data_IF_525750687298
#
_entry.id   IF_525750687298
#
_cell.length_a   1.000
_cell.length_b   1.000
_cell.length_c   1.000
_cell.angle_alpha   90.00
_cell.angle_beta   90.00
_cell.angle_gamma   90.00
#
_symmetry.space_group_name_H-M   'P 1'
#
loop_
_entity.id
_entity.type
_entity.pdbx_description
1 polymer ?
#
# COMPACT_ATOMS: atom_id res chain seq x y z
N UNK A 1 -23.07 9.87 -4.13
CA UNK A 1 -22.48 8.72 -4.33
C UNK A 1 -22.17 8.02 -3.44
N UNK A 2 -22.11 7.11 -2.46
CA UNK A 2 -21.96 6.52 -1.43
C UNK A 2 -20.75 5.97 -1.52
N UNK A 3 -19.08 6.49 -1.01
CA UNK A 3 -18.24 5.97 -1.30
C UNK A 3 -17.22 5.06 0.56
N UNK A 4 -16.55 4.59 0.16
CA UNK A 4 -15.70 3.98 1.54
C UNK A 4 -15.40 5.07 2.67
N UNK A 5 -14.81 6.13 1.86
CA UNK A 5 -14.95 7.11 2.84
C UNK A 5 -16.20 8.05 3.34
N UNK A 6 -17.26 8.33 3.03
CA UNK A 6 -18.44 8.30 3.45
C UNK A 6 -19.10 7.19 4.23
N UNK A 7 -18.73 6.12 3.98
CA UNK A 7 -18.98 4.96 5.07
C UNK A 7 -18.08 5.26 6.56
N UNK A 8 -16.82 5.19 6.25
CA UNK A 8 -15.94 5.76 7.27
C UNK A 8 -16.34 6.91 8.07
N UNK A 9 -16.29 8.21 7.44
CA UNK A 9 -16.65 9.37 8.30
C UNK A 9 -18.24 9.01 9.07
N UNK A 10 -19.13 8.04 7.89
CA UNK A 10 -20.83 8.39 8.99
C UNK A 10 -20.51 7.12 9.82
N UNK A 11 -19.73 6.52 10.18
CA UNK A 11 -20.00 5.84 11.45
C UNK A 11 -18.01 5.91 12.22
N UNK A 12 -18.03 6.75 12.26
CA UNK A 12 -16.82 6.81 12.27
C UNK A 12 -16.65 6.60 13.87
N UNK A 13 -17.45 6.91 15.11
CA UNK A 13 -16.96 6.20 16.28
C UNK A 13 -16.55 4.46 16.55
N UNK A 14 -17.77 3.61 15.50
CA UNK A 14 -16.82 2.46 15.25
C UNK A 14 -16.22 2.44 14.94
N UNK A 15 -15.36 2.90 13.82
CA UNK A 15 -14.09 2.53 13.13
C UNK A 15 -13.06 3.66 13.99
N UNK A 16 -13.35 4.24 14.95
CA UNK A 16 -12.45 5.53 15.82
C UNK A 16 -11.97 4.09 16.90
N UNK A 17 -13.08 3.31 17.40
CA UNK A 17 -12.48 2.07 18.46
C UNK A 17 -11.99 1.36 17.96
N UNK A 18 -11.88 0.49 17.31
CA UNK A 18 -11.53 -0.65 15.92
C UNK A 18 -10.11 0.23 15.87
N UNK A 19 -10.18 0.98 15.40
CA UNK A 19 -8.48 1.89 15.53
C UNK A 19 -7.52 1.89 16.76
N UNK A 20 -8.23 2.19 17.89
CA UNK A 20 -8.22 2.08 18.91
C UNK A 20 -7.58 1.04 19.49
N UNK A 21 -8.21 -0.01 19.42
CA UNK A 21 -7.74 -1.34 19.83
C UNK A 21 -6.60 -1.79 19.51
N UNK A 22 -6.97 -1.97 17.69
CA UNK A 22 -5.56 -2.01 17.45
C UNK A 22 -4.48 -1.66 17.48
N UNK A 23 -3.99 0.08 17.52
CA UNK A 23 -3.20 0.88 18.40
C UNK A 23 -2.80 0.56 19.91
N UNK A 24 -4.04 -0.27 20.59
CA UNK A 24 -3.27 -0.39 22.15
C UNK A 24 -2.74 -1.94 22.02
N UNK A 25 -3.24 -2.72 21.11
CA UNK A 25 -2.86 -3.68 20.89
C UNK A 25 -0.88 -4.14 21.04
N UNK A 26 -0.87 -3.17 19.79
CA UNK A 26 0.50 -2.57 18.85
C UNK A 26 1.75 -2.10 20.44
N UNK A 27 0.96 -0.91 20.40
CA UNK A 27 2.15 -0.35 21.52
C UNK A 27 2.15 -1.43 23.08
N UNK A 28 1.73 -2.53 23.13
CA UNK A 28 1.85 -3.64 24.15
C UNK A 28 3.13 -4.56 23.79
N UNK A 29 2.98 -4.39 22.30
CA UNK A 29 3.65 -5.72 21.09
C UNK A 29 5.60 -5.46 21.60
N UNK A 30 6.17 -6.41 20.98
CA UNK A 30 7.83 -6.68 21.26
C UNK A 30 8.18 -5.27 20.49
N UNK A 31 7.52 -4.80 19.64
CA UNK A 31 8.10 -3.70 18.44
C UNK A 31 7.92 -2.49 19.05
N UNK A 32 7.12 -2.29 20.15
CA UNK A 32 6.79 -0.83 20.85
C UNK A 32 7.28 0.29 20.78
N UNK A 33 9.12 0.03 20.68
CA UNK A 33 10.08 1.25 20.50
C UNK A 33 10.37 1.76 19.70
N UNK A 34 9.35 1.11 18.32
CA UNK A 34 9.20 1.34 16.60
C UNK A 34 8.18 2.30 16.36
N UNK A 35 7.05 2.05 17.45
CA UNK A 35 5.89 2.67 17.19
C UNK A 35 6.07 4.42 16.88
N UNK A 36 5.95 4.88 16.13
CA UNK A 36 6.06 6.70 15.52
C UNK A 36 5.66 6.98 16.91
N UNK A 37 4.57 7.10 17.11
CA UNK A 37 4.46 7.65 18.72
C UNK A 37 5.09 7.88 19.86
N UNK A 38 5.81 6.91 19.99
CA UNK A 38 7.09 6.43 21.21
C UNK A 38 7.80 7.45 20.68
N UNK A 39 8.15 8.44 19.42
CA UNK A 39 9.58 9.04 18.95
C UNK A 39 8.58 10.58 19.30
N UNK A 40 7.67 10.90 19.61
CA UNK A 40 6.91 12.10 19.86
C UNK A 40 7.31 12.38 21.35
N UNK A 41 7.69 10.94 22.44
CA UNK A 41 7.90 11.69 23.72
C UNK A 41 9.32 12.52 23.84
N UNK A 42 9.81 13.59 25.08
CA UNK A 42 10.76 14.49 24.81
C UNK A 42 11.79 13.30 24.70
N UNK A 43 12.97 13.99 24.08
CA UNK A 43 14.36 13.40 23.75
C UNK A 43 14.16 12.32 23.26
N UNK A 44 13.24 11.38 23.36
CA UNK A 44 13.49 10.06 23.01
C UNK A 44 13.80 9.81 21.13
N UNK A 45 13.55 10.61 19.95
CA UNK A 45 13.84 10.68 19.07
C UNK A 45 15.09 10.97 19.09
N UNK A 46 16.02 11.90 19.50
CA UNK A 46 17.34 12.37 19.60
C UNK A 46 18.47 10.79 20.13
N UNK A 47 17.64 10.57 21.39
CA UNK A 47 18.56 9.21 22.00
C UNK A 47 18.45 8.12 21.28
N UNK A 48 17.08 7.31 20.71
CA UNK A 48 17.07 6.59 19.99
C UNK A 48 17.91 6.36 18.67
N UNK A 49 18.14 7.44 17.97
CA UNK A 49 18.07 7.74 16.45
C UNK A 49 19.34 8.48 16.05
N UNK A 50 20.15 8.40 15.17
CA UNK A 50 21.13 8.90 14.78
C UNK A 50 20.67 9.75 13.17
N UNK A 51 21.47 10.69 13.00
CA UNK A 51 21.21 11.53 11.37
C UNK A 51 22.44 11.38 10.49
N UNK A 52 22.64 10.71 9.55
CA UNK A 52 23.47 10.37 8.51
C UNK A 52 23.39 11.02 7.29
N UNK A 53 24.61 11.71 6.90
CA UNK A 53 24.19 12.27 5.82
C UNK A 53 25.88 11.46 5.01
N UNK A 54 24.69 11.21 3.74
CA UNK A 54 25.08 10.23 2.57
C UNK A 54 26.54 10.89 1.86
N UNK A 55 26.60 12.28 1.79
CA UNK A 55 28.07 12.86 1.24
C UNK A 55 28.00 14.00 2.41
N UNK A 56 28.87 14.21 3.52
CA UNK A 56 29.42 14.64 4.57
C UNK A 56 29.96 16.02 4.37
N UNK A 57 30.68 15.97 3.20
CA UNK A 57 31.11 17.37 2.57
C UNK A 57 30.22 18.58 2.05
N UNK A 58 29.02 18.16 1.64
CA UNK A 58 28.28 18.58 1.19
C UNK A 58 26.45 19.29 2.16
N UNK A 59 26.78 20.49 2.41
CA UNK A 59 25.34 20.83 3.45
C UNK A 59 24.65 20.80 2.31
N UNK A 60 23.96 19.91 1.25
CA UNK A 60 22.73 19.43 0.52
C UNK A 60 22.64 18.23 0.23
N UNK A 61 22.97 17.71 1.03
CA UNK A 61 23.47 16.29 1.45
C UNK A 61 22.25 15.41 1.04
N UNK A 62 21.76 14.43 0.88
CA UNK A 62 20.58 13.52 1.74
C UNK A 62 21.08 13.34 3.19
N UNK A 63 20.19 13.02 3.78
CA UNK A 63 20.64 13.14 5.60
C UNK A 63 19.03 11.89 5.54
N UNK A 64 19.57 10.74 6.43
CA UNK A 64 18.75 9.30 6.59
C UNK A 64 19.06 9.26 8.01
N UNK A 65 17.97 9.08 8.45
CA UNK A 65 17.63 8.70 9.88
C UNK A 65 17.82 6.77 10.11
N UNK A 66 18.97 6.83 11.33
CA UNK A 66 19.81 5.46 11.06
C UNK A 66 19.89 4.92 12.98
N UNK A 67 19.81 3.52 13.16
CA UNK A 67 20.24 3.24 14.48
C UNK A 67 21.65 3.88 14.66
N UNK A 68 21.82 4.28 15.77
CA UNK A 68 23.07 4.85 16.35
C UNK A 68 23.80 4.03 16.76
N UNK A 69 23.86 2.74 17.11
CA UNK A 69 25.12 2.01 17.38
C UNK A 69 25.41 0.87 16.76
N UNK A 70 26.08 1.02 15.49
CA UNK A 70 26.47 -0.19 13.93
C UNK A 70 27.37 -0.61 14.82
N UNK A 71 27.43 -1.67 15.44
CA UNK A 71 28.21 -2.44 15.97
C UNK A 71 29.44 -2.87 15.36
N UNK A 72 29.25 -3.26 13.86
CA UNK A 72 29.87 -3.97 12.86
C UNK A 72 28.64 -3.59 11.50
N UNK A 73 29.28 -3.27 10.69
CA UNK A 73 28.47 -3.21 9.38
C UNK A 73 27.87 -2.06 8.74
N UNK A 74 27.26 -1.64 8.04
CA UNK A 74 26.32 -0.79 6.53
C UNK A 74 25.77 -0.20 8.37
N UNK A 75 25.56 1.21 8.05
CA UNK A 75 24.12 1.50 8.92
C UNK A 75 22.76 1.98 8.37
N UNK A 76 22.09 1.17 9.45
CA UNK A 76 20.92 0.71 8.83
C UNK A 76 19.70 1.87 9.08
N UNK A 77 18.93 1.98 8.13
CA UNK A 77 17.76 2.86 8.27
C UNK A 77 16.98 2.12 9.61
N UNK A 78 16.50 3.37 10.22
CA UNK A 78 15.31 2.87 11.47
C UNK A 78 13.63 2.84 10.46
N UNK A 79 12.90 1.90 10.77
CA UNK A 79 11.77 1.60 10.33
C UNK A 79 10.94 1.84 11.08
N UNK A 80 9.84 2.95 11.00
CA UNK A 80 9.17 3.18 12.29
C UNK A 80 7.17 2.49 11.94
N UNK A 81 6.87 2.92 12.55
CA UNK A 81 5.43 1.71 12.46
C UNK A 81 3.99 2.88 13.43
N UNK A 82 2.92 2.77 12.39
CA UNK A 82 1.81 3.77 12.55
C UNK A 82 0.71 2.93 12.03
N UNK A 83 0.00 2.65 12.14
CA UNK A 83 -1.70 2.53 11.96
C UNK A 83 -2.53 3.54 11.60
N UNK A 84 -3.51 3.82 10.79
CA UNK A 84 -4.62 4.28 10.29
C UNK A 84 -5.03 3.74 9.58
N UNK A 85 -6.01 4.58 9.27
CA UNK A 85 -7.27 4.36 8.01
C UNK A 85 -7.01 5.26 6.76
N UNK A 86 -7.05 4.42 5.50
CA UNK A 86 -6.63 5.06 4.25
C UNK A 86 -7.37 5.85 3.78
N UNK A 87 -7.33 6.96 3.59
CA UNK A 87 -7.95 8.08 2.75
C UNK A 87 -7.56 8.10 1.24
N UNK A 88 -6.70 8.03 1.12
CA UNK A 88 -5.92 8.29 -0.09
C UNK A 88 -5.10 7.55 -0.35
N UNK A 89 -5.05 6.40 -1.68
CA UNK A 89 -3.34 5.79 -2.31
C UNK A 89 -3.76 5.90 -3.67
N UNK A 90 -2.39 6.05 -3.88
CA UNK A 90 -1.77 6.21 -5.30
C UNK A 90 -0.58 4.68 -5.61
N UNK A 91 -1.30 3.84 -5.95
CA UNK A 91 -0.52 2.39 -5.68
C UNK A 91 -0.77 1.64 -7.16
N UNK A 92 -0.57 0.77 -7.77
CA UNK A 92 0.08 -0.06 -8.84
C UNK A 92 -1.61 -0.69 -9.01
N UNK A 93 -2.23 -1.29 -9.83
CA UNK A 93 -1.24 -1.43 -11.09
C UNK A 93 -1.54 0.15 -11.94
N UNK A 94 -0.19 0.87 -12.39
CA UNK A 94 -0.51 2.19 -13.35
C UNK A 94 -1.22 1.32 -14.71
N UNK A 95 -2.17 2.08 -14.84
CA UNK A 95 -2.92 1.92 -15.90
C UNK A 95 -3.13 3.50 -17.06
N UNK A 96 -2.95 4.16 -16.36
CA UNK A 96 -2.56 5.62 -17.14
C UNK A 96 -1.37 6.15 -16.81
N UNK A 97 -0.66 6.89 -18.14
CA UNK A 97 0.84 7.88 -17.67
C UNK A 97 0.56 8.83 -17.07
N UNK A 98 1.43 9.41 -15.32
CA UNK A 98 0.82 10.10 -14.81
C UNK A 98 0.70 11.28 -15.62
N UNK A 99 -0.33 12.22 -15.76
CA UNK A 99 -0.11 13.79 -15.77
C UNK A 99 0.84 14.47 -14.90
N UNK A 100 1.23 15.02 -16.15
CA UNK A 100 3.04 15.92 -15.23
C UNK A 100 2.55 17.76 -16.05
N UNK A 101 2.18 18.69 -14.51
CA UNK A 101 2.59 20.20 -14.77
C UNK A 101 3.95 20.30 -14.40
N UNK A 102 4.63 19.83 -15.39
CA UNK A 102 6.09 20.38 -15.30
C UNK A 102 7.27 19.00 -15.70
N UNK A 103 8.58 19.85 -16.27
CA UNK A 103 9.78 19.62 -15.95
C UNK A 103 10.16 17.84 -14.79
N UNK A 104 9.97 16.70 -15.51
CA UNK A 104 10.78 15.77 -15.27
C UNK A 104 9.51 14.82 -13.35
N UNK A 105 8.83 14.68 -13.65
CA UNK A 105 8.16 13.95 -12.50
C UNK A 105 8.22 12.31 -12.50
N UNK A 106 9.47 12.32 -11.33
CA UNK A 106 9.35 10.75 -11.03
C UNK A 106 7.88 10.27 -10.72
N UNK A 107 7.71 8.50 -11.39
CA UNK A 107 6.65 8.36 -10.99
C UNK A 107 6.85 7.92 -8.81
N UNK A 108 5.65 8.07 -8.24
CA UNK A 108 5.80 7.71 -6.58
C UNK A 108 4.67 6.87 -6.40
N UNK A 109 4.90 6.31 -5.46
CA UNK A 109 3.59 5.85 -4.83
C UNK A 109 3.59 6.48 -3.52
N UNK A 110 1.86 6.64 -3.32
CA UNK A 110 1.72 7.05 -1.84
C UNK A 110 0.54 6.71 -1.24
N UNK A 111 0.49 6.41 0.11
CA UNK A 111 -0.39 6.18 1.01
C UNK A 111 -0.51 7.41 2.05
N UNK A 112 -2.33 7.58 1.83
CA UNK A 112 -2.82 8.92 2.90
C UNK A 112 -3.32 8.43 4.28
N UNK A 113 -2.85 8.12 5.03
CA UNK A 113 -3.99 7.91 6.28
C UNK A 113 -4.21 8.88 7.05
N UNK A 114 -5.66 8.33 8.03
CA UNK A 114 -5.80 9.47 9.08
C UNK A 114 -6.21 8.76 10.40
N UNK A 115 -5.49 8.68 11.66
CA UNK A 115 -6.18 8.58 12.90
C UNK A 115 -7.97 8.91 12.94
N UNK A 116 -8.19 9.16 12.01
CA UNK A 116 -9.71 9.82 13.17
C UNK A 116 -9.60 10.44 14.37
N UNK A 117 -8.52 11.35 14.28
CA UNK A 117 -8.45 12.48 15.25
C UNK A 117 -8.04 11.64 17.17
N UNK A 118 -8.22 10.47 16.76
CA UNK A 118 -7.19 9.77 18.05
C UNK A 118 -5.86 10.73 18.52
N UNK A 119 -5.71 10.55 19.91
CA UNK A 119 -4.04 11.02 20.45
C UNK A 119 -3.20 10.50 20.26
N UNK A 120 -3.09 8.94 19.73
CA UNK A 120 -1.89 8.71 19.99
C UNK A 120 -1.40 8.13 18.71
N UNK A 121 -2.34 9.04 17.14
CA UNK A 121 -2.47 9.00 16.28
C UNK A 121 -1.59 10.34 15.93
N UNK A 122 -2.07 11.38 16.92
CA UNK A 122 -1.45 12.89 16.47
C UNK A 122 -0.15 12.74 17.26
N UNK A 123 0.06 11.63 18.52
CA UNK A 123 1.32 11.36 19.04
C UNK A 123 2.12 10.86 18.01
N UNK A 124 2.47 9.93 17.30
CA UNK A 124 2.93 9.50 16.11
C UNK A 124 3.41 10.93 15.15
N UNK A 125 1.91 11.88 14.65
CA UNK A 125 2.89 12.82 14.27
C UNK A 125 3.51 13.74 14.58
N UNK A 126 3.94 14.27 16.20
CA UNK A 126 4.98 14.48 16.62
C UNK A 126 5.53 13.78 16.95
N UNK A 127 5.73 12.50 16.44
CA UNK A 127 7.04 11.89 16.40
C UNK A 127 7.85 12.19 15.12
N UNK A 128 7.06 12.21 13.90
CA UNK A 128 7.52 12.69 12.85
C UNK A 128 8.08 14.19 13.29
N UNK A 129 7.33 15.09 13.77
CA UNK A 129 7.98 16.78 14.22
C UNK A 129 9.36 16.07 14.41
N UNK A 130 9.34 15.19 15.61
CA UNK A 130 10.68 15.37 16.74
C UNK A 130 11.58 14.49 15.90
N UNK A 131 11.47 13.55 14.60
CA UNK A 131 12.33 13.10 14.16
C UNK A 131 13.08 14.23 12.83
N UNK A 132 12.11 15.01 12.44
CA UNK A 132 12.50 15.98 11.59
C UNK A 132 13.84 17.33 12.86
N UNK A 133 13.55 17.00 13.30
CA UNK A 133 14.05 17.93 14.49
C UNK A 133 15.66 17.40 14.88
N UNK A 134 15.60 16.15 14.34
CA UNK A 134 16.78 15.26 14.48
C UNK A 134 17.83 15.77 13.34
N UNK A 135 16.84 15.28 12.38
CA UNK A 135 17.47 15.81 10.56
C UNK A 135 17.69 17.14 10.40
N UNK A 136 16.76 17.82 11.14
CA UNK A 136 17.45 19.52 11.19
C UNK A 136 18.54 19.97 11.46
N UNK A 137 19.21 19.30 12.99
CA UNK A 137 20.35 19.64 13.61
C UNK A 137 21.59 18.99 12.72
N UNK A 138 21.56 18.64 10.73
CA UNK A 138 22.44 18.63 10.56
C UNK A 138 22.69 19.39 9.23
N UNK A 139 21.92 20.43 9.32
CA UNK A 139 21.60 21.64 8.52
C UNK A 139 21.72 23.07 9.08
N UNK A 140 22.00 23.90 7.99
CA UNK A 140 21.64 25.65 8.51
C UNK A 140 19.97 25.37 8.77
N UNK A 141 19.57 26.89 9.44
CA UNK A 141 18.30 26.43 10.08
C UNK A 141 17.23 26.95 8.88
N UNK A 142 17.39 27.82 7.99
CA UNK A 142 16.83 27.65 6.90
C UNK A 142 16.63 26.58 5.84
N UNK A 143 17.67 26.03 5.36
CA UNK A 143 18.17 24.62 4.46
C UNK A 143 16.86 23.82 4.18
N UNK A 144 16.52 23.79 5.66
CA UNK A 144 15.03 22.29 5.81
C UNK A 144 13.61 23.04 5.26
N UNK A 145 12.67 22.59 4.61
CA UNK A 145 11.12 23.13 3.98
C UNK A 145 10.96 22.72 5.62
N UNK A 146 9.95 23.58 5.69
CA UNK A 146 8.72 23.41 7.11
C UNK A 146 8.11 21.95 6.30
N UNK A 147 7.71 21.11 7.73
CA UNK A 147 7.01 19.72 7.03
C UNK A 147 5.69 20.50 8.07
N UNK A 148 4.08 19.84 7.16
CA UNK A 148 3.09 20.33 8.05
C UNK A 148 2.02 19.14 7.80
N UNK A 149 1.49 19.05 8.85
CA UNK A 149 0.10 18.17 8.80
C UNK A 149 -0.71 18.57 7.61
N UNK A 150 -1.27 17.61 7.23
CA UNK A 150 -2.60 18.05 6.63
C UNK A 150 -3.59 17.41 6.92
N UNK A 151 -4.91 17.66 6.51
CA UNK A 151 -6.37 17.03 7.40
C UNK A 151 -7.07 17.03 6.32
N UNK A 152 -7.82 15.95 6.44
CA UNK A 152 -8.83 15.50 5.57
C UNK A 152 -9.76 14.80 6.95
N UNK A 153 -11.34 15.92 6.13
CA UNK A 153 -12.37 16.12 6.51
C UNK A 153 -12.30 16.24 8.27
N UNK A 154 -11.11 17.60 8.64
CA UNK A 154 -10.79 17.74 10.36
C UNK A 154 -9.82 17.04 10.74
N UNK A 155 -9.73 15.99 10.23
CA UNK A 155 -8.59 14.92 10.96
C UNK A 155 -7.20 15.13 10.78
N UNK A 156 -5.98 15.40 11.32
CA UNK A 156 -5.27 14.73 11.23
C UNK A 156 -4.72 13.70 10.13
N UNK A 157 -3.39 13.88 8.97
CA UNK A 157 -3.33 12.86 8.26
C UNK A 157 -1.86 12.96 7.98
N UNK A 158 -1.32 11.64 7.99
CA UNK A 158 0.61 11.30 7.31
C UNK A 158 -0.13 10.67 5.76
N UNK A 159 0.68 11.17 5.05
CA UNK A 159 0.98 10.70 3.64
C UNK A 159 2.58 10.31 3.99
N UNK A 160 3.05 9.23 3.64
CA UNK A 160 4.29 8.10 3.16
C UNK A 160 3.96 7.98 1.80
N UNK A 161 5.17 8.25 1.25
CA UNK A 161 5.21 7.95 -0.26
C UNK A 161 7.16 7.32 -0.54
N UNK A 162 6.95 6.87 -1.99
CA UNK A 162 8.39 6.04 -2.05
C UNK A 162 8.39 6.49 -3.87
N UNK A 163 9.33 6.94 -4.26
CA UNK A 163 9.48 6.84 -5.54
C UNK A 163 9.74 5.58 -6.58
N UNK A 164 9.33 4.70 -7.74
CA UNK A 164 9.37 3.96 -8.48
C UNK A 164 11.18 3.76 -8.94
N UNK A 165 11.83 5.28 -8.85
CA UNK A 165 13.33 4.67 -9.37
C UNK A 165 13.74 5.65 -8.74
N UNK A 166 15.18 5.17 -7.96
CA UNK A 166 16.40 6.00 -7.83
C UNK A 166 17.14 5.96 -9.04
N UNK A 167 18.07 7.41 -8.81
CA UNK A 167 19.33 7.61 -9.74
C UNK A 167 19.84 6.44 -9.41
N UNK A 168 21.19 6.11 -10.44
CA UNK A 168 22.06 4.93 -10.37
C UNK A 168 22.85 5.40 -9.72
N UNK A 169 23.30 6.67 -9.13
CA UNK A 169 24.09 7.14 -8.20
C UNK A 169 23.73 6.94 -6.52
N UNK A 170 22.52 7.33 -6.38
CA UNK A 170 21.77 6.75 -5.71
C UNK A 170 21.40 5.21 -4.70
N UNK A 171 21.38 4.63 -6.49
CA UNK A 171 21.17 2.96 -5.91
C UNK A 171 22.67 2.30 -6.08
N UNK A 172 23.62 3.02 -6.32
CA UNK A 172 24.88 2.79 -6.38
C UNK A 172 25.09 1.26 -5.36
N UNK A 173 25.82 -0.20 -5.55
CA UNK A 173 25.86 -0.85 -4.77
C UNK A 173 24.19 -1.91 -4.39
N UNK A 174 23.07 -1.56 -4.97
CA UNK A 174 21.60 -1.87 -4.66
C UNK A 174 21.34 -2.97 -6.05
N UNK A 175 21.02 -4.34 -5.52
CA UNK A 175 20.48 -4.81 -7.07
C UNK A 175 19.23 -3.94 -7.73
N UNK A 176 19.65 -4.13 -9.32
CA UNK A 176 18.00 -3.50 -9.74
C UNK A 176 17.45 -4.44 -10.37
N UNK A 177 16.15 -4.70 -9.87
CA UNK A 177 14.90 -5.27 -10.01
C UNK A 177 14.30 -4.71 -11.39
N UNK A 178 13.81 -5.79 -11.94
CA UNK A 178 12.84 -5.67 -13.09
C UNK A 178 11.18 -5.32 -12.29
N UNK A 179 10.70 -4.42 -13.05
CA UNK A 179 8.91 -3.92 -12.50
C UNK A 179 8.09 -5.19 -12.81
N UNK A 180 7.09 -5.96 -12.25
CA UNK A 180 6.51 -6.90 -12.77
C UNK A 180 5.40 -6.61 -13.34
N UNK A 181 4.62 -7.57 -13.87
CA UNK A 181 3.32 -7.19 -15.03
C UNK A 181 2.50 -6.85 -13.90
N UNK A 182 2.19 -7.12 -12.19
CA UNK A 182 1.21 -6.77 -11.48
C UNK A 182 1.56 -5.17 -11.22
N UNK A 183 2.71 -4.41 -11.35
CA UNK A 183 2.79 -3.25 -11.11
C UNK A 183 2.52 -2.10 -12.19
N UNK A 184 3.13 -3.01 -13.64
CA UNK A 184 3.51 -2.29 -14.69
C UNK A 184 2.35 -2.56 -15.88
N UNK A 185 1.64 -2.72 -16.01
CA UNK A 185 0.80 -3.96 -16.86
C UNK A 185 1.18 -3.27 -18.29
N UNK A 186 1.38 -2.06 -18.29
CA UNK A 186 1.22 -1.50 -19.80
C UNK A 186 2.81 -0.94 -19.80
N UNK A 187 3.55 -1.50 -19.14
CA UNK A 187 5.05 -1.08 -19.56
C UNK A 187 5.05 0.67 -19.41
N UNK A 188 4.48 1.49 -19.03
CA UNK A 188 4.43 3.07 -18.43
C UNK A 188 5.83 3.33 -17.45
N UNK A 189 5.52 2.97 -16.39
CA UNK A 189 6.74 3.00 -15.63
C UNK A 189 7.93 2.46 -15.64
N UNK A 190 8.28 1.50 -16.90
CA UNK A 190 9.16 0.86 -17.59
C UNK A 190 9.91 1.86 -18.78
N UNK A 191 8.93 2.67 -19.19
CA UNK A 191 9.04 3.31 -20.33
C UNK A 191 10.07 4.92 -19.19
N UNK A 192 8.86 5.11 -18.68
CA UNK A 192 9.43 6.56 -17.56
C UNK A 192 10.86 6.01 -17.00
N UNK A 193 11.16 5.21 -16.70
CA UNK A 193 12.46 4.63 -15.92
C UNK A 193 13.73 4.84 -17.13
N UNK A 194 13.20 4.06 -18.23
CA UNK A 194 14.32 4.47 -19.10
C UNK A 194 14.58 6.18 -19.79
N UNK A 195 13.43 6.83 -19.80
CA UNK A 195 13.71 8.20 -20.29
C UNK A 195 14.65 8.62 -19.25
N UNK A 196 14.03 8.25 -17.99
CA UNK A 196 15.08 9.07 -16.80
C UNK A 196 16.17 8.82 -16.49
N UNK A 197 16.48 7.81 -17.37
CA UNK A 197 18.06 7.02 -16.24
C UNK A 197 18.29 6.45 -15.04
N UNK A 198 17.11 5.55 -15.03
CA UNK A 198 16.97 5.70 -13.58
C UNK A 198 16.59 4.17 -13.08
N UNK A 199 17.03 3.74 -11.82
CA UNK A 199 16.74 2.22 -11.90
C UNK A 199 15.69 1.82 -11.10
N UNK A 200 15.06 0.99 -11.23
CA UNK A 200 14.10 0.11 -10.03
C UNK A 200 15.20 -0.62 -8.99
N UNK A 201 14.87 -0.37 -7.56
CA UNK A 201 15.38 -0.54 -6.51
C UNK A 201 14.54 -1.62 -5.76
N UNK A 202 14.15 -2.96 -4.76
CA UNK A 202 12.87 -3.43 -4.70
C UNK A 202 13.34 -2.55 -3.24
N UNK A 203 12.18 -1.47 -2.99
CA UNK A 203 12.33 -0.66 -1.91
C UNK A 203 11.04 -0.77 -0.80
N UNK A 204 10.07 -1.41 -1.10
CA UNK A 204 8.69 -1.80 -0.63
C UNK A 204 7.90 -2.84 -0.67
N UNK A 205 7.83 -3.54 0.06
CA UNK A 205 6.66 -4.39 0.47
C UNK A 205 4.95 -4.32 0.80
N UNK A 206 4.13 -4.70 -0.29
CA UNK A 206 2.66 -5.07 0.25
C UNK A 206 2.12 -6.20 0.63
N UNK A 207 1.70 -5.99 2.25
CA UNK A 207 1.15 -7.14 2.86
C UNK A 207 -0.35 -7.21 3.23
N UNK A 208 -0.48 -8.30 3.80
CA UNK A 208 -2.04 -8.54 4.57
C UNK A 208 -1.88 -9.34 5.50
N UNK A 209 -2.55 -8.98 6.92
CA UNK A 209 -2.15 -9.93 7.75
C UNK A 209 -3.27 -11.07 7.91
N UNK A 210 -3.55 -12.61 7.99
CA UNK A 210 -4.27 -13.30 8.29
C UNK A 210 -4.87 -13.18 9.61
N UNK A 211 -6.04 -13.42 10.25
CA UNK A 211 -6.84 -13.28 11.69
C UNK A 211 -6.31 -14.71 12.17
N UNK A 212 -6.27 -15.67 11.84
CA UNK A 212 -6.12 -16.90 11.95
C UNK A 212 -5.16 -17.43 12.15
N UNK A 213 -4.00 -17.10 11.82
CA UNK A 213 -2.85 -17.19 12.21
C UNK A 213 -1.79 -15.50 11.44
N UNK A 214 -1.14 -15.24 12.54
CA UNK A 214 -0.42 -14.42 12.57
C UNK A 214 1.05 -14.51 11.62
N UNK A 215 0.51 -14.62 10.42
CA UNK A 215 1.10 -14.74 9.11
C UNK A 215 1.01 -13.30 8.03
N UNK A 216 1.98 -12.81 7.82
CA UNK A 216 1.97 -11.93 6.54
C UNK A 216 2.02 -12.47 5.44
N UNK A 217 1.39 -12.49 4.22
CA UNK A 217 1.22 -12.50 2.96
C UNK A 217 1.31 -11.36 1.71
N UNK A 218 2.29 -11.85 0.98
CA UNK A 218 2.26 -10.53 0.08
C UNK A 218 0.98 -10.41 -0.71
N UNK A 219 0.67 -9.28 -1.09
CA UNK A 219 -0.46 -8.97 -1.70
C UNK A 219 -0.55 -7.88 -2.71
N UNK A 220 -1.08 -8.07 -3.98
CA UNK A 220 -0.76 -7.30 -4.95
C UNK A 220 -1.10 -5.85 -4.79
N UNK A 221 -0.44 -4.89 -4.96
CA UNK A 221 -1.03 -3.28 -4.36
C UNK A 221 -2.23 -3.03 -4.89
N UNK A 222 -2.83 -3.37 -5.57
CA UNK A 222 -4.45 -2.76 -6.65
C UNK A 222 -5.55 -3.53 -5.53
N UNK A 223 -5.19 -4.43 -4.37
CA UNK A 223 -6.33 -4.84 -3.21
C UNK A 223 -6.22 -3.74 -2.23
N UNK A 224 -5.52 -2.67 -2.39
CA UNK A 224 -5.17 -2.17 -1.32
C UNK A 224 -5.90 -0.71 -1.50
N UNK A 225 -7.14 0.16 -0.69
CA UNK A 225 -7.93 0.79 -0.88
C UNK A 225 -8.64 1.59 0.25
N UNK A 226 -8.98 2.90 -0.18
CA UNK A 226 -9.54 4.17 0.88
C UNK A 226 -10.75 3.32 1.68
N UNK A 227 -10.33 3.37 2.92
CA UNK A 227 -11.13 2.76 3.96
C UNK A 227 -10.56 1.61 4.73
N UNK A 228 -9.57 1.09 4.12
CA UNK A 228 -8.45 -0.43 4.71
C UNK A 228 -7.69 0.81 6.07
N UNK A 229 -8.03 -0.47 7.30
CA UNK A 229 -6.98 -0.28 8.23
C UNK A 229 -5.77 -0.62 8.19
N UNK A 230 -4.99 0.00 8.30
CA UNK A 230 -3.63 -0.68 7.71
C UNK A 230 -2.77 -0.43 8.62
N UNK A 231 -1.43 -1.00 9.24
CA UNK A 231 -0.23 -1.05 9.24
C UNK A 231 0.57 0.07 8.04
N UNK A 232 1.47 1.27 8.43
CA UNK A 232 2.32 1.54 7.60
C UNK A 232 4.07 1.08 8.27
N UNK A 233 4.83 0.38 7.73
CA UNK A 233 6.04 1.34 7.76
C UNK A 233 6.62 2.25 7.59
N UNK A 234 7.43 2.93 7.70
CA UNK A 234 7.98 4.34 7.63
C UNK A 234 9.27 4.25 8.00
N UNK A 235 9.95 4.81 6.94
CA UNK A 235 11.20 5.68 7.09
C UNK A 235 11.18 7.13 7.15
N UNK A 236 12.21 7.99 7.53
CA UNK A 236 12.42 9.30 7.72
C UNK A 236 13.91 9.83 6.89
N UNK A 237 13.76 10.47 5.96
CA UNK A 237 15.04 10.97 5.59
C UNK A 237 14.80 13.00 4.68
N UNK A 238 15.55 13.16 4.52
CA UNK A 238 15.72 14.58 3.98
C UNK A 238 16.26 14.57 2.47
N UNK A 239 16.24 15.16 1.41
CA UNK A 239 16.60 15.15 0.44
C UNK A 239 16.87 16.82 -0.22
N UNK A 240 17.82 16.76 -1.45
CA UNK A 240 17.96 18.22 -1.89
C UNK A 240 16.82 18.55 -2.66
N UNK A 241 16.18 19.38 -2.59
CA UNK A 241 15.27 20.03 -3.70
C UNK A 241 15.99 21.45 -5.09
N UNK A 242 17.44 20.98 -4.83
CA UNK A 242 17.75 22.27 -5.36
C UNK A 242 17.42 23.74 -4.93
N UNK A 243 18.65 24.53 -5.43
CA UNK A 243 18.62 25.88 -4.57
C UNK A 243 19.21 25.92 -3.26
N UNK A 244 19.69 24.97 -2.71
CA UNK A 244 20.62 25.08 -1.72
C UNK A 244 19.26 24.13 -0.12
N UNK A 245 17.98 23.81 -0.54
CA UNK A 245 17.04 23.63 0.21
C UNK A 245 16.90 22.30 -0.08
N UNK A 246 16.58 21.59 1.35
CA UNK A 246 16.50 20.25 1.27
C UNK A 246 14.95 20.03 2.17
N UNK A 247 14.41 18.74 1.79
CA UNK A 247 13.07 18.46 2.00
C UNK A 247 12.89 17.41 3.00
N UNK A 248 12.16 16.92 4.08
CA UNK A 248 11.95 15.96 4.63
C UNK A 248 10.79 14.56 4.00
N UNK A 249 11.18 13.96 3.57
CA UNK A 249 10.42 12.90 3.15
C UNK A 249 10.24 11.86 4.27
N UNK A 250 8.36 11.21 4.23
CA UNK A 250 8.13 10.24 5.04
C UNK A 250 8.17 9.14 4.08
N UNK A 251 8.94 7.93 3.73
CA UNK A 251 9.35 7.17 3.02
C UNK A 251 7.98 6.04 3.72
N UNK A 252 7.80 5.27 2.46
CA UNK A 252 6.82 4.32 2.79
C UNK A 252 7.42 3.24 2.08
N UNK A 253 7.73 2.23 2.94
CA UNK A 253 8.19 1.39 3.61
C UNK A 253 7.62 0.03 3.28
N UNK A 254 6.56 -0.37 4.03
CA UNK A 254 5.55 -1.37 3.42
C UNK A 254 4.13 -1.17 4.44
N UNK A 255 3.34 -1.64 3.38
CA UNK A 255 1.83 -1.70 3.65
C UNK A 255 1.22 -2.47 3.93
N UNK A 256 0.36 -2.89 5.24
CA UNK A 256 -0.19 -4.06 5.81
C UNK A 256 -1.23 -3.75 6.23
N UNK A 257 -2.81 -4.64 5.31
CA UNK A 257 -3.63 -4.45 5.51
C UNK A 257 -4.03 -5.01 6.84
N UNK A 258 -4.44 -4.76 7.68
CA UNK A 258 -5.03 -5.50 9.18
C UNK A 258 -6.40 -5.77 9.53
N UNK A 259 -7.37 -5.08 8.61
CA UNK A 259 -8.94 -4.94 8.95
C UNK A 259 -9.28 -4.52 7.40
N UNK A 260 -10.32 -4.81 6.96
CA UNK A 260 -11.20 -4.36 5.55
C UNK A 260 -12.69 -4.26 6.19
N UNK A 261 -12.64 -4.09 7.59
CA UNK A 261 -14.42 -3.88 7.90
C UNK A 261 -14.96 -2.62 7.40
N UNK A 262 -14.66 -1.53 7.06
CA UNK A 262 -15.01 -0.75 6.11
C UNK A 262 -15.52 -1.03 4.86
N UNK A 263 -15.00 -1.77 4.08
CA UNK A 263 -15.16 -2.38 2.68
C UNK A 263 -16.45 -3.22 2.94
N UNK A 264 -16.51 -4.19 3.99
CA UNK A 264 -17.88 -5.13 4.61
C UNK A 264 -18.31 -4.31 4.67
N UNK A 265 -18.56 -3.19 5.68
CA UNK A 265 -19.81 -2.93 6.08
C UNK A 265 -20.42 -1.81 5.12
N UNK A 266 -19.92 -1.68 4.38
CA UNK A 266 -20.08 -0.97 2.80
C UNK A 266 -20.82 -1.92 1.76
N UNK A 267 -20.12 -2.79 1.82
CA UNK A 267 -20.44 -3.76 0.53
C UNK A 267 -22.00 -4.47 0.97
N UNK A 268 -21.79 -4.90 2.34
CA UNK A 268 -22.98 -5.41 3.15
C UNK A 268 -24.35 -4.34 3.23
N UNK A 269 -24.67 -2.85 3.32
CA UNK A 269 -25.00 -2.28 3.19
C UNK A 269 -25.84 -1.83 1.45
N UNK A 270 -24.23 -2.14 0.48
CA UNK A 270 -24.87 -1.89 -0.66
C UNK A 270 -25.88 -3.16 -0.88
N UNK A 271 -25.21 -4.40 -0.51
CA UNK A 271 -26.39 -5.37 -0.94
C UNK A 271 -27.83 -5.85 -0.19
N UNK A 272 -28.06 -5.09 0.74
CA UNK A 272 -29.17 -5.03 1.44
C UNK A 272 -29.86 -3.58 0.77
N UNK A 273 -29.62 -2.45 -0.04
CA UNK A 273 -30.32 -1.91 -0.67
C UNK A 273 -31.10 -2.48 -1.96
N UNK A 274 -29.90 -3.44 -2.55
CA UNK A 274 -29.94 -4.11 -3.90
C UNK A 274 -31.36 -5.28 -3.59
N UNK A 275 -31.11 -5.95 -2.14
CA UNK A 275 -32.17 -6.84 -2.42
C UNK A 275 -33.57 -6.11 -1.97
N UNK A 276 -33.72 -4.71 -1.56
CA UNK A 276 -34.93 -4.06 -1.11
C UNK A 276 -35.76 -3.64 -2.43
N UNK A 277 -34.84 -3.85 -3.78
CA UNK A 277 -34.97 -3.43 -5.39
C UNK A 277 -36.13 -4.41 -6.04
N UNK A 278 -36.54 -4.26 -6.28
CA UNK A 278 -38.23 -5.22 -7.12
C UNK A 278 -36.92 -6.23 -8.26
N UNK A 279 -38.00 -7.50 -8.12
CA UNK A 279 -37.23 -8.32 -8.87
C UNK A 279 -36.75 -7.86 -10.23
N UNK A 280 -35.04 -7.90 -10.45
CA UNK A 280 -34.63 -7.83 -11.62
C UNK A 280 -35.18 -9.09 -12.49
N UNK A 281 -35.37 -8.33 -14.01
CA UNK A 281 -35.54 -10.10 -15.03
C UNK A 281 -34.48 -10.78 -14.64
N UNK A 282 -34.65 -12.16 -14.59
CA UNK A 282 -33.66 -13.08 -14.71
C UNK A 282 -32.84 -13.13 -15.86
N UNK A 283 -31.90 -13.04 -16.08
CA UNK A 283 -31.60 -13.41 -17.04
C UNK A 283 -30.44 -14.75 -17.00
N UNK A 284 -31.39 -15.53 -17.74
CA UNK A 284 -30.69 -16.83 -17.93
C UNK A 284 -29.45 -17.02 -18.53
N UNK A 285 -28.21 -17.28 -17.75
CA UNK A 285 -27.50 -17.94 -18.21
C UNK A 285 -27.05 -19.58 -19.13
N UNK A 286 -26.79 -19.38 -20.03
CA UNK A 286 -26.42 -20.94 -20.77
C UNK A 286 -25.08 -21.60 -19.34
N UNK A 287 -25.59 -22.26 -19.45
CA UNK A 287 -24.21 -23.56 -18.27
C UNK A 287 -23.57 -23.82 -19.85
N UNK A 288 -22.64 -23.96 -20.12
CA UNK A 288 -22.09 -24.72 -21.03
C UNK A 288 -21.29 -26.14 -20.65
N UNK A 289 -22.27 -27.07 -20.13
CA UNK A 289 -21.36 -28.16 -19.79
C UNK A 289 -22.79 -29.33 -20.57
N UNK A 290 -23.44 -28.58 -21.33
CA UNK A 290 -24.49 -29.63 -22.01
C UNK A 290 -23.86 -30.00 -23.54
N UNK A 291 -22.65 -29.94 -23.79
CA UNK A 291 -22.19 -30.11 -25.30
C UNK A 291 -21.29 -31.24 -25.61
N UNK A 292 -21.21 -32.17 -24.30
CA UNK A 292 -20.23 -33.04 -24.53
C UNK A 292 -20.75 -34.81 -24.23
N UNK A 293 -22.47 -34.73 -24.13
CA UNK A 293 -23.31 -35.87 -23.37
C UNK A 293 -23.51 -36.95 -24.53
N UNK A 294 -23.70 -35.68 -26.06
CA UNK A 294 -24.75 -36.48 -27.03
C UNK A 294 -24.16 -37.05 -27.96
N UNK A 295 -22.49 -36.76 -28.19
CA UNK A 295 -21.65 -37.09 -29.23
C UNK A 295 -20.92 -38.45 -28.73
N UNK A 296 -20.84 -38.88 -27.51
CA UNK A 296 -20.43 -40.16 -26.86
C UNK A 296 -21.14 -41.24 -27.08
N UNK A 297 -22.87 -41.21 -26.90
CA UNK A 297 -23.60 -42.18 -27.17
C UNK A 297 -23.60 -42.21 -28.45
N UNK A 298 -23.74 -41.58 -29.59
CA UNK A 298 -23.85 -42.17 -31.14
C UNK A 298 -22.98 -42.90 -31.89
N UNK A 299 -21.55 -43.04 -31.12
CA UNK A 299 -20.33 -43.50 -31.70
C UNK A 299 -20.19 -45.07 -30.80
N UNK A 300 -20.90 -45.44 -29.77
CA UNK A 300 -21.23 -46.35 -29.24
C UNK A 300 -22.65 -47.66 -30.00
N UNK A 301 -23.72 -46.71 -30.08
CA UNK A 301 -24.64 -47.74 -31.21
C UNK A 301 -24.89 -48.00 -32.01
N UNK A 302 -23.79 -47.56 -33.11
CA UNK A 302 -23.05 -47.62 -34.09
C UNK A 302 -22.08 -48.77 -34.48
N UNK A 303 -21.64 -49.42 -33.34
CA UNK A 303 -20.74 -50.69 -33.21
C UNK A 303 -21.08 -52.04 -32.75
N UNK A 304 -22.37 -52.03 -32.10
CA UNK A 304 -22.98 -52.76 -31.95
C UNK A 304 -24.15 -53.51 -32.64
N UNK A 305 -24.85 -53.57 -33.94
CA UNK A 305 -25.66 -54.06 -34.77
C UNK A 305 -25.03 -54.36 -35.78
N UNK A 306 -24.29 -55.61 -35.66
CA UNK A 306 -24.15 -57.03 -36.48
C UNK A 306 -25.24 -57.99 -36.13
N UNK A 307 -25.56 -58.43 -37.23
CA UNK A 307 -26.26 -59.50 -37.35
C UNK A 307 -27.49 -59.66 -36.12
N UNK A 308 -28.79 -59.71 -36.95
CA UNK A 308 -29.68 -61.11 -36.79
C UNK A 308 -31.16 -60.60 -37.96
N UNK A 309 -31.03 -61.02 -38.88
CA UNK A 309 -31.93 -62.07 -39.69
C UNK A 309 -33.63 -62.21 -39.19
N UNK A 310 -34.20 -61.77 -40.37
CA UNK A 310 -34.99 -62.77 -40.94
C UNK A 310 -36.80 -62.42 -40.89
N UNK A 311 -37.15 -61.92 -41.69
CA UNK A 311 -38.73 -62.81 -42.09
C UNK A 311 -39.85 -62.48 -41.55
N UNK A 312 -40.10 -62.55 -42.74
CA UNK A 312 -41.88 -62.96 -42.93
C UNK A 312 -43.32 -62.48 -42.59
N UNK A 313 -43.99 -61.58 -43.51
CA UNK A 313 -45.35 -61.93 -43.70
C UNK A 313 -45.83 -61.76 -45.21
N UNK A 314 -46.22 -62.68 -46.17
CA UNK A 314 -46.88 -62.55 -46.49
C UNK A 314 -48.93 -62.52 -46.52
N UNK A 315 -49.58 -61.68 -47.18
CA UNK A 315 -50.63 -61.55 -46.89
C UNK A 315 -51.04 -60.94 -48.30
N UNK A 316 -51.25 -60.76 -49.29
CA UNK A 316 -52.21 -61.34 -50.04
C UNK A 316 -51.99 -62.40 -51.58
#
# INVERSE_FOLDING_TARGET
MNTYLDQLFGSLEKYRAELKAVMDREAGGKNQSLQLGVMGQPDRARVATAALSRAPTSSHSRVDIVYPDVKEGSPEEMVFRIQGFIVSAQLPPFMQTPRSSGKTLQPKQSVKITGLGLEEFDQALKGIQALRDVVSSQYDYTTLTPWKVETEHTFSTLEASNCYFSSSHEASGQETVTLGKHVDPMGILLKIGQELRSVHVQDMWWLTMSVCIVSYQQISPGFIRPGHLVELQVGVCSVPIGKGKNMMLVKLRSVCVLSRLVEHDFNTMNLQRMINVAPMNKVKRKVGYDEDVEEMETSIEKRMRISDDQDENMTN
#
